data_IF_503371321465
#
_entry.id   IF_503371321465
#
_cell.length_a   1.000
_cell.length_b   1.000
_cell.length_c   1.000
_cell.angle_alpha   90.00
_cell.angle_beta   90.00
_cell.angle_gamma   90.00
#
_symmetry.space_group_name_H-M   'P 1'
#
loop_
_entity.id
_entity.type
_entity.pdbx_description
1 polymer ?
#
# COMPACT_ATOMS: atom_id res chain seq x y z
N UNK A 1 -22.52 57.24 -10.07
CA UNK A 1 -22.06 56.03 -9.52
C UNK A 1 -22.23 54.38 -10.64
N UNK A 2 -21.16 54.66 -11.19
CA UNK A 2 -21.60 53.18 -12.18
C UNK A 2 -20.04 52.75 -12.14
N UNK A 3 -19.61 51.48 -11.69
CA UNK A 3 -18.87 50.51 -12.03
C UNK A 3 -18.56 50.04 -13.21
N UNK A 4 -18.09 49.84 -14.10
CA UNK A 4 -17.54 48.96 -15.09
C UNK A 4 -15.85 49.37 -15.17
N UNK A 5 -14.89 48.70 -15.00
CA UNK A 5 -13.43 48.87 -14.65
C UNK A 5 -13.51 47.34 -15.05
N UNK A 6 -12.48 47.06 -16.49
CA UNK A 6 -11.49 46.27 -17.15
C UNK A 6 -12.08 44.95 -17.41
N UNK A 7 -12.47 44.77 -19.08
CA UNK A 7 -11.98 43.77 -19.83
C UNK A 7 -10.98 43.32 -19.54
N UNK A 8 -10.37 42.45 -19.86
CA UNK A 8 -9.56 41.29 -20.01
C UNK A 8 -8.95 40.87 -18.94
N UNK A 9 -9.44 39.63 -18.88
CA UNK A 9 -8.20 38.46 -18.38
C UNK A 9 -8.67 37.69 -18.94
N UNK A 10 -8.36 36.62 -20.19
CA UNK A 10 -8.58 35.44 -20.88
C UNK A 10 -7.59 34.65 -20.28
N UNK A 11 -7.43 33.97 -19.19
CA UNK A 11 -6.58 33.01 -18.73
C UNK A 11 -7.03 31.66 -19.64
N UNK A 12 -5.68 31.88 -20.82
CA UNK A 12 -5.17 30.79 -21.43
C UNK A 12 -4.59 29.48 -20.63
N UNK A 13 -4.77 29.21 -19.50
CA UNK A 13 -3.81 28.13 -18.72
C UNK A 13 -4.09 26.86 -19.64
N UNK A 14 -3.67 26.84 -20.63
CA UNK A 14 -3.26 25.23 -21.63
C UNK A 14 -1.75 25.21 -20.84
N UNK A 15 -1.77 24.65 -20.06
CA UNK A 15 -0.44 24.08 -20.10
C UNK A 15 -0.70 22.28 -19.51
N UNK A 16 -0.90 21.99 -21.11
CA UNK A 16 -1.02 20.74 -20.97
C UNK A 16 0.39 20.30 -20.96
N UNK A 17 1.32 19.96 -19.77
CA UNK A 17 2.05 19.35 -19.87
C UNK A 17 1.80 17.86 -19.73
N UNK A 18 2.11 17.44 -20.77
CA UNK A 18 1.75 15.63 -21.42
C UNK A 18 3.25 15.21 -21.38
N UNK A 19 3.37 14.75 -19.78
CA UNK A 19 4.62 13.95 -19.69
C UNK A 19 4.27 12.70 -19.46
N UNK A 20 5.13 12.07 -19.64
CA UNK A 20 4.88 10.12 -19.37
C UNK A 20 5.51 10.35 -18.04
N UNK A 21 4.77 10.13 -16.70
CA UNK A 21 4.90 9.94 -15.81
C UNK A 21 5.48 7.93 -15.61
N UNK A 22 6.35 7.61 -15.08
CA UNK A 22 6.78 5.91 -15.17
C UNK A 22 6.95 5.83 -13.75
N UNK A 23 6.39 5.40 -12.95
CA UNK A 23 6.18 4.78 -11.49
C UNK A 23 7.15 3.47 -11.42
N UNK A 24 8.32 3.65 -10.51
CA UNK A 24 8.91 2.24 -10.86
C UNK A 24 8.06 0.99 -9.39
N UNK A 25 8.44 0.10 -10.11
CA UNK A 25 7.46 -1.19 -8.97
C UNK A 25 7.75 -0.97 -7.67
N UNK A 26 8.94 -0.68 -7.41
CA UNK A 26 9.61 -0.52 -5.86
C UNK A 26 8.25 1.10 -5.15
N UNK A 27 8.31 2.03 -5.95
CA UNK A 27 7.63 3.05 -5.37
C UNK A 27 6.12 2.32 -5.11
N UNK A 28 5.31 1.73 -5.68
CA UNK A 28 4.16 1.00 -5.84
C UNK A 28 3.90 0.20 -4.61
N UNK A 29 4.97 -0.44 -4.49
CA UNK A 29 4.99 -1.34 -3.24
C UNK A 29 5.09 -0.51 -2.17
N UNK A 30 6.38 0.59 -1.89
CA UNK A 30 5.57 1.54 -0.68
C UNK A 30 4.77 2.31 -0.51
N UNK A 31 3.96 2.51 -1.84
CA UNK A 31 2.69 3.12 -1.07
C UNK A 31 1.58 1.99 -0.95
N UNK A 32 1.92 0.31 -1.22
CA UNK A 32 1.19 0.06 -0.67
C UNK A 32 1.54 -0.12 0.68
N UNK A 33 2.76 -0.31 0.97
CA UNK A 33 3.17 -0.74 2.42
C UNK A 33 2.55 0.33 3.78
N UNK A 34 2.26 1.77 3.13
CA UNK A 34 1.84 3.24 3.75
C UNK A 34 0.51 2.76 3.96
N UNK A 35 -0.38 2.47 3.03
CA UNK A 35 -1.44 2.57 2.68
C UNK A 35 -2.19 1.36 3.56
N UNK A 36 -1.83 0.32 3.51
CA UNK A 36 -1.98 -0.70 4.69
C UNK A 36 -1.47 -0.81 6.20
N UNK A 37 -0.73 -0.29 6.16
CA UNK A 37 0.08 0.38 7.70
C UNK A 37 -0.61 1.43 8.33
N UNK A 38 -1.60 2.20 7.65
CA UNK A 38 -2.70 3.37 7.99
C UNK A 38 -3.77 2.79 8.47
N UNK A 39 -4.34 1.65 8.39
CA UNK A 39 -5.38 0.58 8.56
C UNK A 39 -5.15 0.72 10.07
N UNK A 40 -6.43 1.25 10.89
CA UNK A 40 -6.63 0.63 12.16
C UNK A 40 -6.64 -0.63 12.34
N UNK A 41 -5.82 -1.39 13.60
CA UNK A 41 -5.97 -2.94 13.83
C UNK A 41 -4.65 -3.42 13.36
N UNK A 42 -3.99 -2.69 12.33
CA UNK A 42 -2.82 -3.09 11.81
C UNK A 42 -1.49 -2.73 12.97
N UNK A 43 -1.21 -3.36 13.51
CA UNK A 43 0.23 -3.20 14.11
C UNK A 43 1.58 -2.92 13.25
N UNK A 44 1.79 -3.62 12.57
CA UNK A 44 3.29 -3.76 12.04
C UNK A 44 2.54 -4.96 10.44
N UNK A 45 3.55 -3.77 9.23
CA UNK A 45 3.22 -4.88 8.49
C UNK A 45 4.64 -5.71 8.80
N UNK A 46 4.31 -6.90 7.99
CA UNK A 46 5.30 -8.07 8.64
C UNK A 46 6.52 -8.63 7.20
N UNK A 47 7.55 -8.51 7.82
CA UNK A 47 8.24 -9.02 6.31
C UNK A 47 8.38 -10.23 6.15
N UNK A 48 8.12 -11.13 5.21
CA UNK A 48 8.13 -12.21 4.92
C UNK A 48 9.22 -12.91 4.86
N UNK A 49 9.64 -13.88 6.19
CA UNK A 49 10.55 -14.65 5.88
C UNK A 49 10.75 -15.68 4.96
N UNK A 50 11.13 -15.88 3.89
CA UNK A 50 11.81 -17.57 3.17
C UNK A 50 13.05 -17.84 3.54
N UNK A 51 12.75 -18.94 4.37
CA UNK A 51 13.68 -19.21 4.72
C UNK A 51 14.25 -20.23 3.61
N UNK A 52 15.29 -20.43 2.82
CA UNK A 52 15.57 -21.25 1.49
C UNK A 52 16.83 -22.41 2.45
N UNK A 53 15.73 -23.42 3.03
CA UNK A 53 16.23 -24.82 3.43
C UNK A 53 16.99 -25.16 1.67
N UNK A 54 18.64 -24.95 1.58
CA UNK A 54 19.07 -25.46 0.68
C UNK A 54 21.01 -24.99 0.45
N UNK A 55 21.33 -23.97 1.44
CA UNK A 55 22.33 -23.22 0.88
C UNK A 55 22.86 -23.12 2.29
N UNK A 56 24.68 -23.47 2.61
CA UNK A 56 25.60 -23.58 3.27
C UNK A 56 25.33 -22.14 4.06
N UNK A 57 25.04 -21.22 3.68
CA UNK A 57 24.88 -19.82 4.05
C UNK A 57 23.26 -19.22 3.90
N UNK A 58 22.31 -18.78 4.96
CA UNK A 58 21.19 -18.94 4.87
C UNK A 58 21.40 -17.01 4.25
N UNK A 59 20.81 -17.25 2.99
CA UNK A 59 20.95 -15.74 2.35
C UNK A 59 19.76 -15.31 2.32
N UNK A 60 19.34 -14.64 3.84
CA UNK A 60 17.89 -14.30 4.35
C UNK A 60 17.54 -13.44 3.47
N UNK A 61 16.71 -13.51 1.99
CA UNK A 61 15.82 -12.73 1.04
C UNK A 61 14.91 -11.81 2.52
N UNK A 62 14.88 -10.65 2.85
CA UNK A 62 14.00 -10.04 3.19
C UNK A 62 12.96 -10.30 1.77
N UNK A 63 11.60 -10.69 2.11
CA UNK A 63 10.84 -9.93 1.26
C UNK A 63 10.22 -9.04 1.78
N UNK A 64 9.79 -7.82 1.08
CA UNK A 64 9.17 -7.07 1.57
C UNK A 64 7.65 -6.90 2.11
N UNK A 65 7.45 -6.52 3.23
CA UNK A 65 6.00 -6.76 3.58
C UNK A 65 4.75 -6.26 2.56
N UNK A 66 4.70 -6.00 1.65
CA UNK A 66 4.02 -5.95 0.63
C UNK A 66 4.85 -5.76 -1.27
N UNK A 67 4.03 -6.78 -1.65
CA UNK A 67 4.81 -6.99 -3.24
C UNK A 67 3.29 -6.98 -3.97
N UNK A 68 3.73 -5.55 -5.18
CA UNK A 68 2.92 -5.77 -6.32
C UNK A 68 3.49 -7.05 -6.96
N UNK A 69 2.67 -7.67 -8.30
CA UNK A 69 3.11 -8.18 -9.52
C UNK A 69 2.21 -7.56 -10.79
N UNK A 70 2.48 -7.80 -12.17
CA UNK A 70 2.01 -7.86 -13.50
C UNK A 70 1.62 -9.51 -13.63
N UNK A 71 0.66 -9.75 -13.50
CA UNK A 71 0.12 -11.24 -14.08
C UNK A 71 -1.12 -11.22 -14.94
N UNK A 72 -0.91 -11.54 -16.48
CA UNK A 72 -1.54 -11.59 -17.48
C UNK A 72 -2.20 -10.01 -17.99
N UNK A 73 -1.27 -8.59 -17.65
CA UNK A 73 -1.97 -7.69 -17.31
C UNK A 73 -2.59 -6.79 -16.56
N UNK A 74 -3.13 -8.36 -15.77
CA UNK A 74 -3.58 -7.68 -14.32
C UNK A 74 -2.63 -7.26 -13.18
N UNK A 75 -2.72 -6.27 -12.71
CA UNK A 75 -2.33 -5.79 -11.32
C UNK A 75 -2.74 -6.32 -10.08
N UNK A 76 -1.98 -7.18 -9.42
CA UNK A 76 -2.02 -8.17 -7.92
C UNK A 76 -1.30 -7.81 -7.17
N UNK A 77 -1.85 -7.10 -5.41
CA UNK A 77 -0.98 -6.92 -4.67
C UNK A 77 -1.01 -8.30 -4.13
N UNK A 78 0.21 -8.33 -2.65
CA UNK A 78 -0.11 -9.42 -1.80
C UNK A 78 0.86 -8.26 -0.95
N UNK A 79 -0.54 -8.91 0.24
CA UNK A 79 -0.14 -7.77 1.66
C UNK A 79 0.57 -9.02 2.85
N UNK A 80 1.07 -8.55 3.29
CA UNK A 80 1.59 -8.96 4.43
C UNK A 80 1.49 -8.40 6.31
N UNK A 81 0.57 -8.53 6.56
CA UNK A 81 0.20 -7.79 7.96
C UNK A 81 0.71 -8.81 9.54
N UNK A 82 0.57 -7.93 10.37
CA UNK A 82 -0.11 -8.48 11.61
C UNK A 82 -1.05 -7.75 12.14
N UNK A 83 -1.63 -8.50 13.05
CA UNK A 83 -3.17 -7.57 13.61
C UNK A 83 -2.92 -7.86 15.02
N UNK A 84 -3.85 -7.11 15.39
CA UNK A 84 -3.79 -6.81 17.14
C UNK A 84 -5.33 -8.48 17.27
N UNK A 85 -4.52 -8.45 19.10
CA UNK A 85 -5.24 -9.68 19.47
C UNK A 85 -6.43 -8.99 19.57
N UNK A 86 -7.49 -10.01 20.01
CA UNK A 86 -9.16 -9.24 19.78
C UNK A 86 -9.87 -8.63 19.01
N UNK A 87 -9.19 -8.45 17.31
CA UNK A 87 -9.66 -8.15 16.60
C UNK A 87 -9.98 -8.96 15.47
N UNK A 88 -11.69 -8.59 14.92
CA UNK A 88 -11.90 -9.31 13.90
C UNK A 88 -11.02 -9.20 12.09
N UNK A 89 -10.14 -10.30 11.99
CA UNK A 89 -9.25 -10.79 10.92
C UNK A 89 -9.73 -10.13 9.67
N UNK A 90 -11.17 -11.10 9.64
CA UNK A 90 -12.02 -10.74 8.62
C UNK A 90 -12.21 -9.54 8.00
N UNK A 91 -12.74 -8.50 9.18
CA UNK A 91 -12.98 -7.35 9.07
C UNK A 91 -11.69 -6.04 8.85
N UNK A 92 -10.73 -6.34 9.79
CA UNK A 92 -9.26 -5.75 9.29
C UNK A 92 -9.01 -6.29 7.77
N UNK A 93 -8.85 -7.09 7.47
CA UNK A 93 -8.48 -7.46 6.37
C UNK A 93 -9.35 -6.98 5.09
N UNK A 94 -10.67 -7.12 5.12
CA UNK A 94 -11.61 -6.37 4.21
C UNK A 94 -11.71 -4.54 4.32
N UNK A 95 -10.94 -4.18 5.22
CA UNK A 95 -10.25 -2.87 5.50
C UNK A 95 -9.05 -2.08 4.77
N UNK A 96 -8.00 -3.13 4.86
CA UNK A 96 -6.88 -2.65 4.11
C UNK A 96 -6.98 -2.98 2.84
N UNK A 97 -7.71 -4.43 2.30
CA UNK A 97 -7.96 -4.39 0.88
C UNK A 97 -9.16 -3.39 0.17
N UNK A 98 -10.21 -2.80 0.96
CA UNK A 98 -10.45 -1.16 0.21
C UNK A 98 -10.31 0.02 0.39
N UNK A 99 -8.97 0.10 1.51
CA UNK A 99 -7.85 1.36 1.58
C UNK A 99 -7.16 1.10 0.46
N UNK A 100 -6.82 0.05 0.26
CA UNK A 100 -5.66 0.01 -1.04
C UNK A 100 -6.60 0.32 -2.39
N UNK A 101 -7.80 -0.77 -2.35
CA UNK A 101 -8.15 -0.07 -3.50
C UNK A 101 -8.63 1.49 -3.85
N UNK A 102 -9.07 1.48 -2.81
CA UNK A 102 -9.05 3.69 -3.01
C UNK A 102 -8.01 4.35 -3.32
N UNK A 103 -7.29 4.02 -2.67
CA UNK A 103 -5.55 5.39 -2.76
C UNK A 103 -5.08 4.74 -4.47
N UNK A 104 -4.95 3.58 -4.64
CA UNK A 104 -4.51 3.06 -6.18
C UNK A 104 -5.26 3.95 -7.29
N UNK A 105 -7.17 3.81 -6.72
CA UNK A 105 -7.43 4.04 -7.79
C UNK A 105 -7.97 6.20 -7.73
N UNK A 106 -7.94 6.29 -6.63
CA UNK A 106 -7.84 8.00 -6.35
C UNK A 106 -6.42 8.37 -6.89
N UNK A 107 -5.68 8.31 -5.94
CA UNK A 107 -3.95 9.19 -6.46
C UNK A 107 -3.42 8.17 -7.63
N UNK A 108 -3.27 7.73 -8.13
CA UNK A 108 -2.59 6.87 -9.32
C UNK A 108 -3.15 6.96 -10.54
N UNK A 109 -4.50 6.44 -10.27
CA UNK A 109 -5.85 6.14 -11.30
C UNK A 109 -5.26 4.42 -12.03
N UNK A 110 -5.08 3.72 -11.01
CA UNK A 110 -4.75 2.54 -11.32
C UNK A 110 -5.38 1.76 -11.13
N UNK A 111 -6.16 0.25 -11.50
CA UNK A 111 -7.16 -0.58 -11.05
C UNK A 111 -5.96 -1.88 -10.56
N UNK A 112 -6.60 -2.32 -9.37
CA UNK A 112 -5.76 -3.25 -8.70
C UNK A 112 -6.88 -4.84 -9.17
N UNK A 113 -6.77 -5.69 -9.84
CA UNK A 113 -7.56 -6.73 -10.12
C UNK A 113 -7.69 -7.56 -8.69
N UNK A 114 -6.89 -7.88 -7.76
CA UNK A 114 -6.66 -8.92 -6.89
C UNK A 114 -5.73 -7.88 -6.21
N UNK A 115 -6.50 -8.14 -4.03
CA UNK A 115 -5.50 -7.92 -3.40
C UNK A 115 -5.85 -8.83 -2.29
N UNK A 116 -4.38 -9.52 -2.41
CA UNK A 116 -4.18 -10.92 -1.59
C UNK A 116 -3.98 -9.95 -0.01
N UNK A 117 -4.67 -10.42 1.05
CA UNK A 117 -4.44 -10.01 2.71
C UNK A 117 -4.11 -11.55 3.21
N UNK A 118 -2.40 -11.50 3.56
CA UNK A 118 -1.79 -12.24 4.59
C UNK A 118 -1.36 -12.14 5.92
N UNK A 119 -2.14 -12.93 6.64
CA UNK A 119 -2.10 -12.49 8.50
C UNK A 119 -1.12 -13.56 8.72
N UNK A 120 0.06 -12.84 9.05
CA UNK A 120 1.32 -13.77 9.46
C UNK A 120 0.86 -13.98 11.09
N UNK A 121 0.53 -12.79 12.00
CA UNK A 121 0.84 -13.10 13.52
C UNK A 121 -0.26 -12.17 13.95
N UNK A 122 -0.58 -12.84 15.43
CA UNK A 122 -1.68 -12.21 16.26
C UNK A 122 -0.82 -10.87 17.60
N UNK A 123 -0.43 -9.96 17.44
CA UNK A 123 -0.16 -9.36 18.32
C UNK A 123 -0.80 -8.58 19.44
N UNK A 124 -0.36 -9.11 20.68
CA UNK A 124 -0.58 -9.07 22.07
C UNK A 124 -0.43 -7.31 22.41
N UNK A 125 -0.60 -5.96 22.75
CA UNK A 125 -0.21 -4.90 22.85
C UNK A 125 0.19 -5.18 24.81
N UNK A 126 -0.09 -6.44 25.47
CA UNK A 126 0.37 -6.55 26.56
C UNK A 126 1.27 -7.34 27.08
N UNK A 127 1.97 -8.01 26.36
CA UNK A 127 3.22 -8.80 26.49
C UNK A 127 4.59 -8.05 25.54
N UNK A 128 4.17 -6.52 26.28
CA UNK A 128 5.61 -5.99 25.90
C UNK A 128 6.67 -6.03 27.00
N UNK A 129 6.41 -6.50 28.02
CA UNK A 129 7.23 -6.39 29.53
C UNK A 129 7.65 -7.74 30.23
N UNK A 130 8.04 -8.57 29.18
CA UNK A 130 8.59 -10.03 29.74
C UNK A 130 9.09 -10.62 29.03
N UNK A 131 10.58 -10.38 28.07
CA UNK A 131 11.15 -11.75 28.09
C UNK A 131 12.87 -11.21 28.01
N UNK A 132 13.68 -10.93 29.02
CA UNK A 132 15.04 -11.34 28.95
C UNK A 132 15.62 -10.58 29.35
#
# INVERSE_FOLDING_TARGET
MMANLRSGLKLNSSLTVTGKVSISQKALEKILELTAGNVEDVNEMSNAFQNIFGTKFPEVRLVHSAAIKLVNDELVADIYINVNYGVNVIQTSYKVQSEVINQFKEMLDLDLSKVNVHVLDLIDENISDEKA
#
